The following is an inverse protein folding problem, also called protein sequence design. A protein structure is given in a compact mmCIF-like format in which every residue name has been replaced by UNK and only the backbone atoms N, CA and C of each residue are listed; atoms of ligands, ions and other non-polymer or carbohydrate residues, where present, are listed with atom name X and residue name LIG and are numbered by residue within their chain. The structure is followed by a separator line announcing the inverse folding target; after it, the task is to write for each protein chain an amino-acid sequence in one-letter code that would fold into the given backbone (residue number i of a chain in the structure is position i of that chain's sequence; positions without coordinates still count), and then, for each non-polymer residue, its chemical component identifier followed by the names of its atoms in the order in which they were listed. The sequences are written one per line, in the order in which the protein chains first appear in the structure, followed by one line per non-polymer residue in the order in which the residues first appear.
data_IF_857578850678
#
_entry.id   IF_857578850678
#
_cell.length_a   1.000
_cell.length_b   1.000
_cell.length_c   1.000
_cell.angle_alpha   90.00
_cell.angle_beta   90.00
_cell.angle_gamma   90.00
#
_symmetry.space_group_name_H-M   'P 1'
#
loop_
_entity.id
_entity.type
_entity.pdbx_description
1 polymer ?
#
# COMPACT_ATOMS: atom_id res chain seq x y z
N UNK A 1 -7.37 5.85 23.34
CA UNK A 1 -7.58 4.55 23.23
C UNK A 1 -6.23 3.65 22.62
N UNK A 2 -6.64 2.21 23.69
CA UNK A 2 -6.09 1.14 23.82
C UNK A 2 -5.13 1.21 22.28
N UNK A 3 -3.71 0.75 22.08
CA UNK A 3 -2.35 1.32 20.72
C UNK A 3 -3.18 -0.17 20.11
N UNK A 4 -3.40 -1.08 20.87
CA UNK A 4 -3.69 -2.75 19.88
C UNK A 4 -5.01 -2.23 19.44
N UNK A 5 -6.18 -1.50 19.92
CA UNK A 5 -7.51 -1.16 18.61
C UNK A 5 -7.25 -0.45 17.77
N UNK A 6 -6.04 0.65 18.17
CA UNK A 6 -5.85 1.73 17.20
C UNK A 6 -5.41 0.88 15.54
N UNK A 7 -4.24 -0.57 16.35
CA UNK A 7 -4.09 -0.99 15.13
C UNK A 7 -5.07 -1.95 13.98
N UNK A 8 -5.91 -2.78 15.22
CA UNK A 8 -6.68 -3.52 14.29
C UNK A 8 -7.55 -2.20 14.00
N UNK A 9 -7.94 -1.31 14.10
CA UNK A 9 -9.20 -0.39 13.32
C UNK A 9 -8.23 -0.01 12.12
N UNK A 10 -7.07 0.46 12.60
CA UNK A 10 -6.08 0.63 10.87
C UNK A 10 -6.17 -0.48 9.76
N UNK A 11 -5.87 -1.87 10.11
CA UNK A 11 -5.98 -2.66 9.45
C UNK A 11 -7.06 -3.11 9.01
N UNK A 12 -8.38 -3.31 9.64
CA UNK A 12 -9.36 -3.69 9.70
C UNK A 12 -10.31 -2.66 8.81
N UNK A 13 -10.36 -1.35 8.70
CA UNK A 13 -11.19 -0.44 8.25
C UNK A 13 -10.33 0.53 7.22
N UNK A 14 -9.03 0.81 7.57
CA UNK A 14 -8.11 1.73 6.81
C UNK A 14 -7.83 1.25 5.69
N UNK A 15 -6.76 0.46 5.89
CA UNK A 15 -6.45 -0.40 4.92
C UNK A 15 -6.75 -1.11 3.71
N UNK A 16 -7.94 -1.92 3.86
CA UNK A 16 -9.02 -2.34 2.62
C UNK A 16 -9.96 -0.58 2.09
N UNK A 17 -10.48 0.12 3.05
CA UNK A 17 -10.76 1.28 1.99
C UNK A 17 -9.79 1.86 1.28
N UNK A 18 -8.56 2.37 1.21
CA UNK A 18 -7.95 2.82 0.24
C UNK A 18 -7.23 1.90 -0.82
N UNK A 19 -7.06 0.21 -0.39
CA UNK A 19 -6.98 -0.74 -0.86
C UNK A 19 -7.68 -0.65 -1.65
N UNK A 20 -9.10 -0.78 -2.07
CA UNK A 20 -9.83 -1.34 -3.28
C UNK A 20 -9.52 -0.54 -4.00
N UNK A 21 -10.11 -1.61 -5.02
CA UNK A 21 -9.61 -1.45 -6.21
C UNK A 21 -7.94 -1.20 -7.17
N UNK A 22 -7.44 -1.31 -5.73
CA UNK A 22 -5.91 -1.00 -6.26
C UNK A 22 -5.22 -1.61 -7.79
N UNK A 23 -5.53 -2.68 -7.65
CA UNK A 23 -5.39 -3.38 -8.98
C UNK A 23 -5.96 -2.61 -10.80
N UNK A 24 -7.23 -1.67 -10.37
CA UNK A 24 -7.16 -0.92 -11.22
C UNK A 24 -6.88 0.91 -11.33
N UNK A 25 -7.02 1.26 -10.27
CA UNK A 25 -6.50 3.17 -10.46
C UNK A 25 -4.86 2.95 -9.83
N UNK A 26 -4.25 2.00 -9.28
CA UNK A 26 -3.12 2.33 -8.83
C UNK A 26 -2.04 1.92 -9.84
N UNK A 27 -1.03 2.53 -10.29
CA UNK A 27 0.08 2.29 -11.42
C UNK A 27 1.66 2.39 -9.61
N UNK A 28 2.54 1.03 -10.12
CA UNK A 28 3.22 1.18 -9.43
C UNK A 28 4.34 2.01 -9.33
N UNK A 29 4.50 2.72 -8.73
CA UNK A 29 5.48 4.15 -8.53
C UNK A 29 7.22 3.48 -8.63
N UNK A 30 7.71 4.10 -10.02
CA UNK A 30 9.31 3.59 -10.26
C UNK A 30 9.72 4.99 -10.98
N UNK A 31 11.26 4.49 -10.95
CA UNK A 31 12.14 5.67 -11.07
C UNK A 31 11.31 5.95 -13.04
N UNK A 32 11.20 7.02 -13.69
CA UNK A 32 11.63 7.18 -14.88
C UNK A 32 12.85 7.00 -15.62
N UNK A 33 12.42 6.31 -16.78
CA UNK A 33 13.35 6.15 -17.86
C UNK A 33 15.11 7.07 -17.45
N UNK A 34 14.18 8.96 -17.70
CA UNK A 34 15.21 9.64 -17.36
C UNK A 34 15.82 9.89 -16.07
N UNK A 35 15.28 9.17 -15.05
CA UNK A 35 15.83 9.21 -13.41
C UNK A 35 15.78 10.78 -12.61
N UNK A 36 14.53 11.05 -13.65
CA UNK A 36 14.04 12.65 -12.78
C UNK A 36 13.52 12.66 -11.92
N UNK A 37 12.40 12.22 -12.07
CA UNK A 37 11.15 11.94 -11.74
C UNK A 37 10.75 10.91 -11.33
N UNK A 38 9.95 10.51 -10.29
CA UNK A 38 9.21 9.19 -10.21
C UNK A 38 8.01 8.85 -10.84
N UNK A 39 7.52 8.20 -12.16
CA UNK A 39 6.12 7.79 -12.57
C UNK A 39 5.19 7.08 -11.83
N UNK A 40 3.96 7.23 -11.89
CA UNK A 40 2.64 6.22 -11.61
C UNK A 40 2.40 6.76 -10.83
N UNK A 41 1.55 6.33 -9.16
CA UNK A 41 0.20 6.90 -8.98
C UNK A 41 1.44 7.31 -6.99
N UNK A 42 2.36 8.58 -7.40
CA UNK A 42 3.23 9.02 -6.70
C UNK A 42 2.70 10.11 -5.69
N UNK A 43 1.88 10.53 -6.31
CA UNK A 43 0.99 11.52 -5.40
C UNK A 43 0.09 10.70 -4.53
N UNK A 44 -0.72 9.51 -4.37
CA UNK A 44 -1.27 9.06 -3.94
C UNK A 44 -0.90 8.29 -3.00
N UNK A 45 0.81 7.65 -3.51
CA UNK A 45 1.12 6.98 -2.01
C UNK A 45 2.03 7.46 -1.43
N UNK A 46 2.38 9.32 -1.66
CA UNK A 46 2.92 10.44 -0.53
C UNK A 46 1.71 10.46 0.36
N UNK A 47 0.82 11.00 -0.04
CA UNK A 47 -0.43 11.19 1.02
C UNK A 47 -0.88 10.15 1.75
N UNK A 48 -0.80 8.96 1.26
CA UNK A 48 -1.24 7.53 2.01
C UNK A 48 -0.06 7.50 3.27
N UNK A 49 1.24 7.61 2.47
CA UNK A 49 2.47 7.27 3.35
C UNK A 49 2.32 8.41 4.68
N UNK A 50 1.95 9.42 4.09
CA UNK A 50 1.79 10.50 5.54
C UNK A 50 0.65 10.14 6.83
N UNK A 51 -0.61 9.69 5.93
CA UNK A 51 -1.76 9.11 6.96
C UNK A 51 -1.14 7.54 7.54
N UNK A 52 0.00 6.93 7.18
CA UNK A 52 0.05 5.76 7.89
C UNK A 52 1.06 5.63 8.43
N UNK A 53 2.13 7.01 8.47
CA UNK A 53 2.74 7.64 9.68
C UNK A 53 2.48 7.86 10.94
N UNK A 54 1.26 8.64 10.37
CA UNK A 54 0.15 8.93 11.63
C UNK A 54 -0.16 7.80 12.53
N UNK A 55 -0.61 7.17 11.38
CA UNK A 55 -1.19 6.33 12.41
C UNK A 55 -0.41 5.35 13.20
N UNK A 56 0.82 4.80 12.97
CA UNK A 56 2.11 4.68 13.34
C UNK A 56 2.47 4.85 14.63
N UNK A 57 2.73 6.33 14.40
CA UNK A 57 3.15 7.18 15.74
C UNK A 57 1.87 6.93 16.30
N UNK A 58 0.72 7.10 16.36
CA UNK A 58 -0.50 7.35 17.23
C UNK A 58 -0.45 5.43 18.09
N UNK A 59 -0.15 4.65 17.39
CA UNK A 59 -0.12 3.39 17.98
C UNK A 59 1.00 2.98 18.95
N UNK A 60 2.29 3.57 18.68
CA UNK A 60 3.42 3.02 19.01
C UNK A 60 3.25 4.62 20.48
N UNK A 61 2.78 5.42 20.34
CA UNK A 61 2.96 6.75 20.91
C UNK A 61 3.91 7.49 21.29
N UNK A 62 4.69 7.36 19.70
CA UNK A 62 5.80 7.73 19.97
C UNK A 62 6.22 9.82 19.68
N UNK A 63 7.01 10.39 19.19
CA UNK A 63 7.00 11.38 19.20
C UNK A 63 7.34 11.74 17.50
N UNK A 64 6.69 13.26 17.28
CA UNK A 64 6.92 13.61 16.03
C UNK A 64 8.18 13.82 15.17
N UNK A 65 8.98 13.59 15.98
CA UNK A 65 10.10 13.75 15.50
C UNK A 65 10.99 12.17 14.91
N UNK A 66 10.14 11.12 15.46
CA UNK A 66 10.76 9.78 15.21
C UNK A 66 10.29 9.40 13.76
N UNK A 67 11.40 8.85 13.10
CA UNK A 67 11.52 8.01 11.19
C UNK A 67 10.00 6.93 11.51
N UNK A 68 9.59 7.68 10.39
CA UNK A 68 8.28 6.86 10.00
C UNK A 68 8.77 5.49 9.92
N UNK A 69 9.84 5.24 8.65
CA UNK A 69 9.87 3.88 8.69
C UNK A 69 10.21 2.71 9.72
N UNK A 70 11.05 3.29 10.52
CA UNK A 70 11.50 2.70 11.75
C UNK A 70 9.89 2.52 12.49
N UNK A 71 8.78 3.24 12.74
CA UNK A 71 7.88 3.05 12.74
C UNK A 71 6.58 2.36 12.76
N UNK A 72 6.89 2.24 11.62
CA UNK A 72 5.84 1.20 10.75
C UNK A 72 6.42 -0.40 11.06
N UNK A 73 7.69 -0.48 11.03
CA UNK A 73 8.29 -1.62 11.26
C UNK A 73 8.33 -2.40 12.80
N UNK A 74 8.59 -1.40 13.64
CA UNK A 74 7.81 -1.82 14.80
C UNK A 74 6.20 -1.72 15.46
N UNK A 75 5.68 -1.11 14.72
CA UNK A 75 4.07 -0.89 14.48
C UNK A 75 3.47 -2.33 13.73
N UNK A 76 4.77 -3.01 13.19
CA UNK A 76 4.20 -4.62 12.50
C UNK A 76 3.24 -3.74 10.96
N UNK A 77 3.38 -2.92 10.89
CA UNK A 77 2.89 -2.12 9.52
C UNK A 77 3.44 -2.20 8.21
N UNK A 78 2.65 -2.80 7.16
CA UNK A 78 3.66 -2.49 6.00
C UNK A 78 3.65 -1.34 5.29
N UNK A 79 5.11 -1.22 4.82
CA UNK A 79 5.00 0.40 3.75
C UNK A 79 4.06 0.46 2.90
N UNK A 80 3.32 1.89 2.72
CA UNK A 80 2.34 2.05 1.67
C UNK A 80 2.51 1.20 0.15
N UNK A 81 3.78 1.37 0.04
CA UNK A 81 4.06 1.15 -1.35
C UNK A 81 4.45 -0.85 -1.71
N UNK A 82 4.68 -1.18 -0.25
CA UNK A 82 5.23 -2.94 -0.40
C UNK A 82 3.18 -3.24 -0.28
N UNK A 83 2.36 -2.48 0.43
CA UNK A 83 0.92 -2.89 0.11
C UNK A 83 0.33 -3.21 -1.26
N UNK A 84 0.47 -1.95 -2.10
CA UNK A 84 0.21 -1.97 -3.32
C UNK A 84 0.83 -2.73 -4.08
N UNK A 85 2.42 -3.12 -4.01
CA UNK A 85 3.22 -4.20 -4.85
C UNK A 85 2.18 -5.32 -4.50
N UNK A 86 2.15 -5.86 -2.83
CA UNK A 86 1.60 -6.59 -2.93
C UNK A 86 -0.12 -7.24 -3.80
N UNK A 87 -0.84 -6.25 -3.64
CA UNK A 87 -2.25 -6.29 -4.38
C UNK A 87 -1.64 -6.66 -5.81
N UNK A 88 -0.97 -5.69 -6.43
CA UNK A 88 -0.54 -5.94 -8.05
C UNK A 88 -0.12 -6.68 -8.13
N UNK A 89 0.89 -7.44 -7.36
CA UNK A 89 1.20 -8.84 -7.49
C UNK A 89 0.20 -10.03 -7.94
N UNK A 90 -0.78 -10.03 -6.23
CA UNK A 90 -1.89 -10.71 -6.79
C UNK A 90 -2.39 -10.94 -7.48
N UNK A 91 -2.86 -9.74 -8.33
CA UNK A 91 -3.58 -9.48 -9.78
C UNK A 91 -3.38 -10.02 -10.46
N UNK A 92 -1.45 -9.93 -11.06
CA UNK A 92 -1.13 -10.14 -12.13
C UNK A 92 -0.84 -11.60 -12.08
N UNK A 93 -0.97 -12.09 -10.81
CA UNK A 93 -0.66 -13.74 -10.86
C UNK A 93 -1.89 -14.30 -10.84
N UNK A 94 -3.12 -13.91 -10.58
CA UNK A 94 -4.64 -14.56 -10.48
C UNK A 94 -4.60 -14.47 -12.48
N UNK A 95 -4.48 -13.18 -12.62
CA UNK A 95 -4.60 -13.13 -14.29
C UNK A 95 -3.64 -14.06 -15.44
N UNK A 96 -2.64 -13.96 -14.99
CA UNK A 96 -1.78 -15.15 -15.87
C UNK A 96 -2.04 -16.31 -15.21
N UNK A 97 -2.66 -16.97 -14.12
CA UNK A 97 -2.58 -18.39 -13.62
C UNK A 97 -4.36 -18.88 -14.26
N UNK A 98 -5.08 -18.09 -15.14
CA UNK A 98 -6.19 -18.27 -15.15
C UNK A 98 -6.11 -19.39 -16.59
N UNK A 99 -6.98 -19.98 -16.45
CA UNK A 99 -7.38 -21.22 -17.78
C UNK A 99 -7.36 -20.60 -19.46
N UNK A 100 -7.11 -21.07 -20.22
CA UNK A 100 -7.09 -20.52 -22.32
C UNK A 100 -8.45 -20.61 -22.14
N UNK A 101 -9.34 -21.35 -21.85
CA UNK A 101 -10.89 -21.09 -21.92
C UNK A 101 -11.58 -20.03 -20.90
N UNK A 102 -11.00 -19.25 -20.15
CA UNK A 102 -11.62 -18.15 -19.36
C UNK A 102 -11.52 -16.85 -20.29
N UNK A 103 -12.51 -16.08 -20.17
CA UNK A 103 -13.01 -14.92 -21.13
C UNK A 103 -12.24 -13.67 -20.76
N UNK A 104 -11.40 -13.67 -19.32
CA UNK A 104 -10.30 -12.73 -19.61
C UNK A 104 -9.31 -13.31 -20.21
N UNK A 105 -8.73 -14.61 -20.37
CA UNK A 105 -7.70 -14.72 -20.99
C UNK A 105 -7.49 -14.23 -22.13
N UNK A 106 -8.29 -14.14 -23.23
CA UNK A 106 -8.62 -13.84 -24.37
C UNK A 106 -8.27 -11.62 -24.69
N UNK A 107 -8.04 -11.47 -23.28
CA UNK A 107 -7.91 -9.90 -23.12
C UNK A 107 -6.54 -9.74 -22.79
N UNK A 108 -5.91 -10.58 -22.28
CA UNK A 108 -4.04 -10.35 -22.34
C UNK A 108 -3.24 -10.91 -22.89
#
# INVERSE_FOLDING_TARGET
MPPHRIHQLYNTVAVPAFMYAADVWYTGVSLSSNGRCCTGSVAASKKLNTAQCHAAKTIMGALSTTAADMLELHANLLPINLLFHRVLTRATVCLGSLPETHPVSALA
#
